data_IF_852973136494
#
_entry.id   IF_852973136494
#
_cell.length_a   1.000
_cell.length_b   1.000
_cell.length_c   1.000
_cell.angle_alpha   90.00
_cell.angle_beta   90.00
_cell.angle_gamma   90.00
#
_symmetry.space_group_name_H-M   'P 1'
#
loop_
_entity.id
_entity.type
_entity.pdbx_description
1 polymer ?
#
# COMPACT_ATOMS: atom_id res chain seq x y z
N UNK A 1 -8.87 -2.06 -22.25
CA UNK A 1 -8.40 -3.45 -21.01
C UNK A 1 -9.37 -4.31 -21.03
N UNK A 2 -9.19 -5.70 -20.54
CA UNK A 2 -10.34 -5.95 -20.43
C UNK A 2 -11.26 -6.64 -19.97
N UNK A 3 -12.31 -5.93 -19.90
CA UNK A 3 -13.58 -5.76 -19.08
C UNK A 3 -14.41 -4.83 -18.94
N UNK A 4 -14.12 -3.64 -19.41
CA UNK A 4 -14.45 -2.27 -19.04
C UNK A 4 -15.92 -2.29 -18.43
N UNK A 5 -17.33 -2.91 -19.02
CA UNK A 5 -18.19 -2.95 -18.67
C UNK A 5 -18.55 -3.64 -16.85
N UNK A 6 -17.14 -4.77 -16.80
CA UNK A 6 -17.84 -5.43 -15.09
C UNK A 6 -17.28 -4.26 -14.04
N UNK A 7 -16.12 -3.63 -14.39
CA UNK A 7 -15.85 -2.85 -13.81
C UNK A 7 -17.16 -1.46 -13.18
N UNK A 8 -17.32 -1.50 -14.27
CA UNK A 8 -18.34 -0.25 -13.98
C UNK A 8 -19.41 -0.62 -13.30
N UNK A 9 -20.03 -1.73 -13.83
CA UNK A 9 -21.23 -2.80 -13.09
C UNK A 9 -20.91 -2.90 -11.65
N UNK A 10 -20.06 -3.71 -11.19
CA UNK A 10 -19.60 -4.46 -10.09
C UNK A 10 -19.36 -2.81 -8.85
N UNK A 11 -18.60 -1.83 -10.09
CA UNK A 11 -18.25 -0.19 -9.02
C UNK A 11 -19.62 0.40 -8.55
N UNK A 12 -20.95 0.69 -9.99
CA UNK A 12 -22.12 0.92 -9.52
C UNK A 12 -23.24 0.00 -8.44
N UNK A 13 -23.07 -1.42 -8.67
CA UNK A 13 -23.60 -2.09 -7.83
C UNK A 13 -23.11 -2.66 -6.20
N UNK A 14 -21.73 -1.81 -5.82
CA UNK A 14 -21.53 -1.26 -4.59
C UNK A 14 -21.49 -0.04 -3.81
N UNK A 15 -21.40 0.67 -4.98
CA UNK A 15 -22.05 2.44 -4.85
C UNK A 15 -23.34 2.57 -4.43
N UNK A 16 -24.19 2.08 -4.75
CA UNK A 16 -25.93 2.30 -4.40
C UNK A 16 -25.98 1.53 -3.11
N UNK A 17 -25.12 0.50 -2.75
CA UNK A 17 -25.46 -0.22 -1.78
C UNK A 17 -24.69 0.80 -0.36
N UNK A 18 -23.35 1.16 -0.90
CA UNK A 18 -22.69 1.61 0.46
C UNK A 18 -22.79 3.02 0.28
N UNK A 19 -22.92 3.35 -0.41
CA UNK A 19 -22.54 5.31 -0.11
C UNK A 19 -23.66 5.74 -0.31
N UNK A 20 -23.63 6.97 0.38
CA UNK A 20 -24.95 7.85 0.42
C UNK A 20 -25.13 8.89 -0.80
N UNK A 21 -24.22 8.73 -1.28
CA UNK A 21 -24.46 9.83 -3.10
C UNK A 21 -24.43 8.76 -4.29
N UNK A 22 -24.36 9.76 -5.40
CA UNK A 22 -24.02 9.41 -6.73
C UNK A 22 -22.81 9.16 -6.98
N UNK A 23 -22.41 8.38 -7.35
CA UNK A 23 -20.62 8.17 -8.16
C UNK A 23 -20.57 7.50 -9.43
N UNK A 24 -19.87 8.29 -9.99
CA UNK A 24 -19.44 7.72 -11.47
C UNK A 24 -18.26 7.50 -11.10
N UNK A 25 -17.88 6.25 -12.53
CA UNK A 25 -16.42 6.10 -12.61
C UNK A 25 -15.75 5.87 -14.29
N UNK A 26 -15.00 6.32 -14.33
CA UNK A 26 -14.39 6.62 -15.76
C UNK A 26 -12.96 6.10 -16.07
N UNK A 27 -12.83 5.03 -17.07
CA UNK A 27 -11.38 4.70 -17.31
C UNK A 27 -10.56 5.66 -17.96
N UNK A 28 -9.66 6.69 -17.06
CA UNK A 28 -8.91 7.66 -17.95
C UNK A 28 -7.07 7.12 -17.76
N UNK A 29 -6.67 6.97 -19.12
CA UNK A 29 -5.17 6.36 -19.42
C UNK A 29 -4.35 7.03 -18.78
N UNK A 30 -4.31 8.36 -17.67
CA UNK A 30 -3.64 9.93 -17.59
C UNK A 30 -4.50 10.45 -16.05
N UNK A 31 -3.51 10.80 -15.21
CA UNK A 31 -4.07 11.73 -13.94
C UNK A 31 -4.76 13.11 -14.30
N UNK A 32 -5.94 13.52 -13.71
CA UNK A 32 -6.28 14.39 -14.06
C UNK A 32 -5.94 15.75 -13.11
N UNK A 33 -5.72 17.03 -14.03
CA UNK A 33 -4.91 18.13 -14.30
C UNK A 33 -5.13 19.03 -13.35
N UNK A 34 -6.50 18.62 -12.38
CA UNK A 34 -7.20 19.94 -11.74
C UNK A 34 -6.53 19.23 -10.15
N UNK A 35 -6.77 20.69 -9.04
CA UNK A 35 -6.71 20.00 -7.97
C UNK A 35 -8.25 19.88 -6.99
N UNK A 36 -7.89 19.51 -6.08
CA UNK A 36 -8.98 18.40 -5.10
C UNK A 36 -8.97 17.15 -5.26
N UNK A 37 -8.65 16.47 -6.46
CA UNK A 37 -8.82 14.66 -6.74
C UNK A 37 -7.91 14.64 -5.09
N UNK A 38 -8.14 13.27 -4.71
CA UNK A 38 -7.82 12.37 -3.86
C UNK A 38 -7.45 11.35 -4.68
N UNK A 39 -6.21 10.73 -4.16
CA UNK A 39 -5.35 9.17 -4.76
C UNK A 39 -5.68 8.28 -4.38
N UNK A 40 -5.80 7.01 -4.44
CA UNK A 40 -6.09 5.59 -4.04
C UNK A 40 -5.03 4.69 -5.33
N UNK A 41 -4.01 4.30 -4.83
CA UNK A 41 -3.12 3.18 -5.56
C UNK A 41 -3.31 1.82 -4.95
N UNK A 42 -3.90 0.84 -5.93
CA UNK A 42 -3.50 -0.27 -5.91
C UNK A 42 -2.76 -0.91 -6.27
N UNK A 43 -1.56 -1.47 -5.73
CA UNK A 43 -0.26 -1.81 -6.08
C UNK A 43 -0.79 -3.55 -6.18
N UNK A 44 0.08 -3.81 -6.75
CA UNK A 44 0.76 -5.83 -6.75
C UNK A 44 -0.39 -6.60 -6.83
N UNK A 45 -1.49 -6.02 -7.79
CA UNK A 45 -2.62 -6.80 -8.40
C UNK A 45 -2.53 -7.67 -9.58
N UNK A 46 -3.11 -8.58 -9.52
CA UNK A 46 -2.87 -9.89 -10.47
C UNK A 46 -3.63 -9.26 -11.70
N UNK A 47 -2.78 -9.50 -12.75
CA UNK A 47 -3.37 -8.92 -14.16
C UNK A 47 -2.73 -10.11 -15.39
N UNK A 48 -3.44 -10.56 -16.28
CA UNK A 48 -2.74 -10.96 -17.55
C UNK A 48 -2.69 -10.21 -18.67
N UNK A 49 -1.95 -9.97 -19.50
CA UNK A 49 -1.30 -9.69 -20.61
C UNK A 49 -1.10 -9.79 -21.63
N UNK A 50 -1.30 -9.54 -23.14
CA UNK A 50 -1.16 -10.14 -24.19
C UNK A 50 -0.87 -8.86 -25.07
N UNK A 51 0.53 -9.47 -25.83
CA UNK A 51 0.83 -8.70 -27.15
C UNK A 51 0.42 -8.30 -27.99
N UNK A 52 0.08 -7.35 -28.51
CA UNK A 52 -1.09 -6.89 -29.79
C UNK A 52 -0.04 -7.85 -31.28
N UNK A 53 1.33 -7.42 -30.77
CA UNK A 53 2.35 -7.83 -32.05
C UNK A 53 3.14 -8.92 -32.19
N UNK A 54 2.67 -9.86 -31.03
CA UNK A 54 3.52 -11.40 -31.28
C UNK A 54 2.63 -12.25 -30.55
N UNK A 55 3.23 -13.01 -30.59
CA UNK A 55 2.18 -14.08 -29.68
C UNK A 55 2.32 -14.35 -28.01
N UNK A 56 3.21 -13.27 -27.67
CA UNK A 56 3.34 -12.96 -26.28
C UNK A 56 2.35 -13.10 -25.35
N UNK A 57 2.35 -13.98 -24.25
CA UNK A 57 1.44 -13.87 -23.24
C UNK A 57 2.02 -14.19 -22.14
N UNK A 58 1.82 -13.20 -20.81
CA UNK A 58 2.33 -12.95 -19.21
C UNK A 58 1.08 -12.61 -18.13
N UNK A 59 1.59 -12.93 -17.25
CA UNK A 59 0.71 -12.89 -16.00
C UNK A 59 1.62 -12.02 -15.51
N UNK A 60 1.20 -11.15 -14.06
CA UNK A 60 1.91 -10.73 -13.34
C UNK A 60 1.07 -10.28 -12.26
N UNK A 61 1.63 -10.38 -10.69
CA UNK A 61 1.31 -9.67 -9.73
C UNK A 61 1.55 -8.48 -9.29
N UNK A 62 2.20 -7.46 -10.23
CA UNK A 62 3.23 -6.23 -10.16
C UNK A 62 2.19 -5.29 -11.31
N UNK A 63 0.88 -5.45 -10.88
CA UNK A 63 -0.25 -4.62 -12.05
C UNK A 63 -0.83 -3.51 -10.98
N UNK A 64 -0.64 -2.04 -11.70
CA UNK A 64 -0.65 -0.87 -11.03
C UNK A 64 -1.64 -0.21 -11.33
N UNK A 65 -2.78 0.31 -10.78
CA UNK A 65 -3.89 0.74 -10.63
C UNK A 65 -4.30 2.12 -9.75
N UNK A 66 -3.97 3.42 -10.89
CA UNK A 66 -4.29 4.70 -9.86
C UNK A 66 -5.98 4.93 -9.99
N UNK A 67 -6.37 5.37 -9.02
CA UNK A 67 -8.12 5.82 -8.93
C UNK A 67 -7.82 7.33 -8.39
N UNK A 68 -8.22 8.26 -9.04
CA UNK A 68 -8.39 9.72 -8.35
C UNK A 68 -9.86 9.72 -8.06
N UNK A 69 -10.07 10.28 -6.85
CA UNK A 69 -11.38 10.66 -6.35
C UNK A 69 -11.85 11.84 -5.81
N UNK A 70 -12.89 12.15 -6.18
CA UNK A 70 -13.52 13.49 -5.88
C UNK A 70 -15.26 13.39 -5.82
N UNK A 71 -15.00 14.43 -4.24
CA UNK A 71 -16.76 14.42 -4.19
C UNK A 71 -16.88 16.08 -3.46
N UNK A 72 -17.74 16.22 -4.74
CA UNK A 72 -18.17 17.76 -4.64
C UNK A 72 -19.79 18.06 -5.37
N UNK A 73 -20.49 18.64 -4.03
CA UNK A 73 -21.64 19.21 -3.88
C UNK A 73 -22.37 17.92 -4.26
N UNK A 74 -22.22 16.67 -3.12
CA UNK A 74 -22.99 15.51 -3.18
C UNK A 74 -22.69 14.74 -4.41
N UNK A 75 -22.15 14.99 -5.70
CA UNK A 75 -21.73 13.99 -6.72
C UNK A 75 -20.19 13.45 -6.56
N UNK A 76 -20.11 11.80 -6.69
CA UNK A 76 -18.76 11.38 -6.16
C UNK A 76 -18.43 11.21 -8.16
N UNK A 77 -17.02 11.29 -8.27
CA UNK A 77 -16.19 11.23 -9.16
C UNK A 77 -15.00 10.45 -9.27
N UNK A 78 -14.94 9.15 -9.60
CA UNK A 78 -13.71 8.18 -10.01
C UNK A 78 -13.22 7.96 -11.21
N UNK A 79 -11.86 8.85 -11.76
CA UNK A 79 -10.83 8.42 -12.63
C UNK A 79 -10.05 7.22 -12.28
N UNK A 80 -10.22 6.38 -13.01
CA UNK A 80 -9.41 4.98 -13.20
C UNK A 80 -8.34 4.76 -14.20
N UNK A 81 -7.00 4.69 -13.79
CA UNK A 81 -5.66 4.85 -14.42
C UNK A 81 -4.95 3.48 -14.34
N UNK A 82 -5.41 2.73 -15.17
CA UNK A 82 -4.50 0.74 -15.04
C UNK A 82 -3.62 1.58 -15.49
N UNK A 83 -2.00 1.08 -15.24
CA UNK A 83 -0.69 0.89 -15.38
C UNK A 83 -0.50 -0.14 -16.19
N UNK A 84 0.18 0.13 -17.75
CA UNK A 84 0.29 -1.20 -17.96
C UNK A 84 1.79 -1.62 -18.57
N UNK A 85 1.90 -2.76 -18.81
CA UNK A 85 3.02 -3.10 -19.17
C UNK A 85 3.92 -3.66 -20.32
N UNK A 86 5.36 -3.51 -21.17
CA UNK A 86 5.43 -4.15 -22.50
C UNK A 86 5.96 -4.81 -22.70
N UNK A 87 5.90 -5.32 -23.35
CA UNK A 87 6.25 -6.92 -24.16
C UNK A 87 7.93 -7.50 -23.54
N UNK A 88 8.37 -8.11 -23.27
CA UNK A 88 9.41 -8.15 -23.05
C UNK A 88 9.80 -8.42 -24.64
N UNK A 89 9.80 -9.13 -25.74
CA UNK A 89 10.17 -9.28 -27.29
C UNK A 89 9.53 -8.50 -28.12
N UNK A 90 9.09 -6.62 -27.72
CA UNK A 90 8.82 -6.17 -28.78
C UNK A 90 9.35 -4.55 -27.91
N UNK A 91 9.61 -3.47 -28.90
CA UNK A 91 9.59 -2.34 -28.42
C UNK A 91 8.32 -1.48 -28.86
N UNK A 92 7.43 -1.92 -28.17
CA UNK A 92 5.92 -1.37 -27.87
C UNK A 92 5.64 -0.53 -26.96
N UNK A 93 4.16 -0.21 -27.23
CA UNK A 93 3.55 0.37 -25.98
C UNK A 93 3.06 -0.36 -24.79
N UNK A 94 3.11 0.40 -23.69
CA UNK A 94 2.44 0.00 -22.42
C UNK A 94 1.29 -1.11 -22.91
N UNK A 95 1.09 -2.33 -22.77
CA UNK A 95 -0.47 -3.66 -22.61
C UNK A 95 -0.65 -3.00 -21.37
N UNK A 96 -2.03 -2.69 -21.41
CA UNK A 96 -2.87 -2.62 -20.01
C UNK A 96 -3.35 -3.87 -19.30
N UNK A 97 -3.24 -4.28 -17.86
CA UNK A 97 -3.88 -6.06 -17.91
C UNK A 97 -5.53 -5.89 -18.09
N UNK A 98 -5.71 -7.37 -18.31
CA UNK A 98 -6.77 -8.16 -18.14
C UNK A 98 -6.61 -8.27 -16.79
N UNK A 99 -7.91 -8.03 -15.64
CA UNK A 99 -7.89 -9.18 -14.84
C UNK A 99 -9.41 -10.45 -14.63
N UNK A 100 -8.99 -10.33 -14.06
CA UNK A 100 -9.89 -11.54 -13.76
C UNK A 100 -11.20 -11.33 -12.92
N UNK A 101 -12.42 -11.37 -12.85
CA UNK A 101 -13.93 -10.65 -12.10
C UNK A 101 -13.16 -10.64 -10.80
N UNK A 102 -13.22 -11.59 -10.15
CA UNK A 102 -12.52 -12.15 -8.70
C UNK A 102 -11.71 -10.52 -8.35
N UNK A 103 -10.75 -10.36 -9.45
CA UNK A 103 -9.85 -9.38 -8.99
C UNK A 103 -10.32 -8.28 -9.11
N UNK A 104 -11.13 -7.70 -9.76
CA UNK A 104 -12.10 -6.85 -9.81
C UNK A 104 -12.87 -6.60 -8.61
N UNK A 105 -13.46 -6.97 -8.53
CA UNK A 105 -14.08 -7.19 -7.52
C UNK A 105 -13.81 -6.79 -6.53
N UNK A 106 -12.47 -7.45 -5.91
CA UNK A 106 -11.59 -6.87 -4.81
C UNK A 106 -11.05 -5.30 -4.95
N UNK A 107 -10.69 -5.14 -6.21
CA UNK A 107 -9.96 -3.55 -6.40
C UNK A 107 -11.30 -2.65 -6.08
N UNK A 108 -11.93 -2.88 -6.77
CA UNK A 108 -13.38 -1.84 -5.95
C UNK A 108 -14.10 -1.81 -4.91
N UNK A 109 -14.05 -3.22 -4.28
CA UNK A 109 -13.95 -3.16 -2.75
C UNK A 109 -13.37 -2.31 -2.05
N UNK A 110 -11.71 -2.34 -2.05
CA UNK A 110 -10.70 -1.65 -1.58
C UNK A 110 -11.18 -0.11 -2.05
N UNK A 111 -11.65 0.34 -3.03
CA UNK A 111 -11.95 1.30 -3.65
C UNK A 111 -12.82 1.67 -3.32
N UNK A 112 -13.97 1.17 -2.73
CA UNK A 112 -15.29 1.43 -1.53
C UNK A 112 -14.78 2.34 -0.56
N UNK A 113 -14.22 1.53 0.40
CA UNK A 113 -13.22 1.44 1.50
C UNK A 113 -12.57 2.66 1.52
N UNK A 114 -11.28 2.86 0.90
CA UNK A 114 -11.00 4.22 -0.13
C UNK A 114 -11.60 5.26 0.17
N UNK A 115 -13.45 5.68 -0.87
CA UNK A 115 -14.41 6.25 -0.79
C UNK A 115 -14.66 6.47 0.54
N UNK A 116 -15.13 5.92 1.64
CA UNK A 116 -15.76 5.67 2.95
C UNK A 116 -14.50 6.52 3.84
N UNK A 117 -13.47 5.91 4.03
CA UNK A 117 -12.66 6.80 4.91
C UNK A 117 -12.33 7.89 4.26
N UNK A 118 -12.13 8.16 2.72
CA UNK A 118 -11.44 9.38 2.36
C UNK A 118 -12.29 10.93 2.02
N UNK A 119 -13.27 10.37 1.99
CA UNK A 119 -14.84 11.30 1.55
C UNK A 119 -15.91 11.04 2.67
N UNK A 120 -15.88 10.32 3.25
CA UNK A 120 -17.07 10.30 4.79
C UNK A 120 -16.43 10.00 5.85
N UNK A 121 -14.57 10.40 5.95
CA UNK A 121 -14.23 10.07 7.46
C UNK A 121 -14.58 8.69 8.04
N UNK A 122 -14.75 7.86 7.79
CA UNK A 122 -15.36 6.61 7.82
C UNK A 122 -14.14 5.73 8.49
N UNK A 123 -14.35 5.17 9.79
CA UNK A 123 -12.76 4.26 9.63
C UNK A 123 -13.87 2.99 8.89
N UNK A 124 -12.11 2.33 8.58
CA UNK A 124 -12.72 1.33 7.45
C UNK A 124 -11.42 0.00 7.87
N UNK A 125 -11.91 -1.32 7.32
CA UNK A 125 -10.77 -2.12 7.53
C UNK A 125 -9.57 -2.23 6.82
N UNK A 126 -8.87 -2.80 7.24
CA UNK A 126 -7.71 -3.34 6.15
C UNK A 126 -8.21 -3.22 4.45
N UNK A 127 -7.37 -3.11 3.55
CA UNK A 127 -7.53 -3.52 1.98
C UNK A 127 -6.99 -4.76 2.14
N UNK A 128 -7.58 -5.70 1.04
CA UNK A 128 -7.89 -6.96 0.52
C UNK A 128 -6.60 -7.16 -0.15
N UNK A 129 -5.69 -7.98 -0.24
CA UNK A 129 -4.76 -8.47 -1.34
C UNK A 129 -5.48 -8.16 -2.75
N UNK A 130 -5.19 -8.06 -4.06
CA UNK A 130 -5.72 -7.93 -5.02
C UNK A 130 -5.07 -9.29 -5.86
N UNK A 131 -4.27 -10.26 -5.78
CA UNK A 131 -3.70 -11.34 -6.37
C UNK A 131 -4.67 -12.04 -6.20
N UNK A 132 -3.95 -13.29 -7.19
CA UNK A 132 -4.49 -14.34 -7.71
C UNK A 132 -4.25 -15.72 -6.54
N UNK A 133 -3.54 -15.54 -5.68
CA UNK A 133 -3.19 -16.35 -4.85
C UNK A 133 -2.35 -17.40 -5.15
N UNK A 134 -1.84 -17.44 -6.10
CA UNK A 134 -1.00 -18.30 -6.69
C UNK A 134 0.62 -17.56 -6.49
N UNK A 135 1.87 -18.64 -6.18
CA UNK A 135 2.64 -18.48 -6.22
C UNK A 135 3.44 -18.58 -8.33
N UNK A 136 4.93 -18.22 -8.40
CA UNK A 136 5.30 -18.83 -9.88
C UNK A 136 4.97 -17.88 -10.57
N UNK A 137 4.66 -16.30 -10.00
CA UNK A 137 4.75 -15.25 -10.95
C UNK A 137 6.22 -15.24 -11.39
N UNK A 138 6.51 -14.96 -12.86
CA UNK A 138 7.86 -14.47 -13.15
C UNK A 138 7.87 -13.17 -12.57
N UNK A 139 9.73 -12.95 -12.81
CA UNK A 139 10.28 -11.64 -11.89
C UNK A 139 9.86 -10.39 -12.64
N UNK A 140 9.78 -9.71 -11.36
CA UNK A 140 9.23 -8.46 -11.89
C UNK A 140 10.61 -7.47 -12.50
N UNK A 141 9.99 -7.26 -13.75
CA UNK A 141 11.10 -6.45 -14.83
C UNK A 141 10.42 -4.72 -14.82
N UNK A 142 11.43 -4.39 -13.56
CA UNK A 142 10.87 -2.77 -14.04
C UNK A 142 10.98 -2.04 -14.80
N UNK A 143 12.11 -2.25 -15.89
CA UNK A 143 12.77 -2.01 -17.24
C UNK A 143 11.26 -1.88 -18.51
N UNK A 144 10.25 -3.11 -17.99
CA UNK A 144 8.99 -2.95 -18.77
C UNK A 144 7.61 -2.21 -18.19
N UNK A 145 8.18 -1.79 -16.83
CA UNK A 145 6.81 -1.96 -16.54
C UNK A 145 6.64 0.01 -15.99
N UNK A 146 5.37 0.00 -16.42
CA UNK A 146 4.82 1.48 -16.56
C UNK A 146 4.82 2.45 -15.11
N UNK A 147 4.58 1.40 -14.17
CA UNK A 147 4.59 2.17 -12.90
C UNK A 147 5.89 2.49 -12.49
N UNK A 148 6.98 1.43 -12.52
CA UNK A 148 8.14 1.65 -12.21
C UNK A 148 8.76 2.94 -13.13
N UNK A 149 8.78 3.48 -14.28
CA UNK A 149 9.06 4.02 -15.17
C UNK A 149 8.82 5.73 -14.83
N UNK A 150 7.13 6.12 -13.84
CA UNK A 150 6.51 6.73 -13.08
C UNK A 150 7.26 6.88 -11.63
N UNK A 151 7.82 6.11 -11.21
CA UNK A 151 8.14 5.83 -9.88
C UNK A 151 7.30 5.56 -9.10
N UNK A 152 5.99 5.01 -9.43
CA UNK A 152 5.00 4.42 -8.42
C UNK A 152 4.74 3.64 -8.13
N UNK A 153 5.50 2.27 -8.50
CA UNK A 153 5.83 0.95 -7.99
C UNK A 153 6.02 1.31 -6.37
N UNK A 154 5.91 0.64 -5.27
CA UNK A 154 6.22 0.49 -4.16
C UNK A 154 8.27 -0.15 -4.22
N UNK A 155 8.63 0.66 -3.98
CA UNK A 155 10.21 0.38 -3.86
C UNK A 155 9.97 -1.37 -3.12
N UNK A 156 10.73 -2.25 -3.09
CA UNK A 156 11.06 -3.46 -2.43
C UNK A 156 11.44 -2.75 -1.12
N UNK A 157 11.69 -1.83 -0.34
CA UNK A 157 12.32 -2.36 1.18
C UNK A 157 12.27 -3.29 1.30
N UNK A 158 13.36 -4.32 0.78
CA UNK A 158 14.01 -5.31 1.06
C UNK A 158 13.87 -5.26 2.98
N UNK A 159 13.40 -5.53 3.49
CA UNK A 159 12.95 -6.01 4.61
C UNK A 159 13.75 -7.17 5.04
N UNK A 160 14.80 -7.44 5.00
CA UNK A 160 15.09 -8.66 5.13
C UNK A 160 14.92 -9.09 6.41
N UNK A 161 13.63 -10.12 6.53
CA UNK A 161 13.59 -10.51 7.86
C UNK A 161 14.91 -12.00 7.52
N UNK A 162 16.19 -11.29 8.15
CA UNK A 162 16.75 -12.60 8.98
C UNK A 162 16.95 -12.55 9.75
N UNK A 163 15.80 -14.17 9.83
CA UNK A 163 15.75 -15.22 10.40
C UNK A 163 16.91 -15.42 11.78
N UNK A 164 16.75 -14.38 12.79
CA UNK A 164 17.31 -14.51 13.84
C UNK A 164 17.64 -15.69 14.35
N UNK A 165 18.41 -16.72 13.57
CA UNK A 165 18.95 -17.80 14.22
C UNK A 165 19.46 -17.66 15.63
N UNK A 166 18.62 -17.94 16.89
CA UNK A 166 19.19 -18.03 18.05
C UNK A 166 20.49 -18.76 18.25
N UNK A 167 21.98 -18.23 18.16
CA UNK A 167 22.61 -18.32 18.44
C UNK A 167 23.30 -18.58 20.40
N UNK A 168 22.56 -19.54 21.16
CA UNK A 168 23.34 -19.82 22.16
C UNK A 168 24.74 -19.49 22.35
N UNK A 169 25.31 -18.35 22.85
CA UNK A 169 26.54 -18.73 23.35
C UNK A 169 26.98 -19.36 24.46
N UNK A 170 27.28 -20.70 24.66
CA UNK A 170 27.67 -21.26 25.96
C UNK A 170 29.22 -20.17 26.00
N UNK A 171 29.15 -19.76 27.23
CA UNK A 171 30.08 -19.44 27.65
C UNK A 171 30.93 -20.72 28.99
N UNK A 172 32.08 -20.47 28.22
CA UNK A 172 32.82 -21.63 29.17
C UNK A 172 33.46 -20.30 29.81
N UNK A 173 34.08 -20.55 31.54
CA UNK A 173 34.44 -20.27 32.37
C UNK A 173 35.59 -20.00 32.19
N UNK A 174 36.93 -19.67 32.47
CA UNK A 174 38.23 -19.62 32.27
C UNK A 174 39.05 -18.57 33.32
N UNK A 175 39.87 -18.81 34.05
CA UNK A 175 40.02 -18.09 35.34
C UNK A 175 41.09 -17.08 35.60
N UNK A 176 41.45 -16.29 36.24
CA UNK A 176 41.67 -14.90 36.52
C UNK A 176 43.83 -15.25 36.26
N UNK A 177 44.42 -13.93 36.16
CA UNK A 177 44.81 -12.49 36.40
C UNK A 177 46.05 -12.48 35.86
N UNK A 178 46.93 -11.13 36.48
CA UNK A 178 46.68 -9.84 36.46
C UNK A 178 47.18 -8.81 35.63
N UNK A 179 47.43 -7.94 35.85
CA UNK A 179 48.17 -6.10 35.77
C UNK A 179 48.15 -5.75 34.39
N UNK A 180 48.12 -4.42 34.66
CA UNK A 180 48.51 -3.37 35.41
C UNK A 180 48.03 -2.22 35.31
N UNK A 181 48.41 -0.56 35.81
CA UNK A 181 47.34 0.21 35.56
C UNK A 181 47.23 1.43 34.58
N UNK A 182 46.63 2.52 35.26
CA UNK A 182 46.51 3.97 34.83
C UNK A 182 45.85 4.77 33.47
N UNK A 183 45.22 5.80 33.45
CA UNK A 183 44.91 6.61 34.31
C UNK A 183 43.10 7.54 34.02
N UNK A 184 42.54 8.36 34.87
CA UNK A 184 41.29 9.35 34.81
C UNK A 184 41.33 10.04 33.82
N UNK A 185 40.01 9.99 33.55
CA UNK A 185 39.51 11.79 33.41
C UNK A 185 37.60 11.23 32.99
N UNK A 186 37.24 12.11 34.04
CA UNK A 186 35.40 12.45 34.17
C UNK A 186 35.37 14.06 33.07
N UNK A 187 34.37 13.50 32.22
CA UNK A 187 33.27 14.62 31.32
C UNK A 187 31.90 14.00 31.20
N UNK A 188 31.07 15.16 31.92
CA UNK A 188 29.59 14.87 32.02
C UNK A 188 28.95 15.13 30.36
N UNK A 189 27.32 14.76 30.60
CA UNK A 189 26.34 15.16 29.37
C UNK A 189 25.87 14.28 28.73
N UNK A 190 24.72 14.21 28.20
CA UNK A 190 23.29 14.48 28.78
C UNK A 190 22.38 13.68 28.76
N UNK A 191 21.75 13.81 29.54
CA UNK A 191 19.49 13.48 29.61
C UNK A 191 19.26 12.15 28.76
N UNK A 192 19.13 11.49 29.56
CA UNK A 192 17.81 10.55 29.57
C UNK A 192 17.03 10.32 30.55
N UNK A 193 16.04 11.44 30.97
CA UNK A 193 15.21 11.20 31.68
C UNK A 193 13.98 12.10 31.44
N UNK A 194 12.73 11.56 30.49
CA UNK A 194 11.53 12.07 30.39
C UNK A 194 10.24 11.31 30.27
N UNK A 195 10.23 9.94 30.94
CA UNK A 195 9.06 9.39 30.50
C UNK A 195 8.08 9.24 31.61
N UNK A 196 8.54 9.71 32.71
CA UNK A 196 7.70 9.10 34.41
C UNK A 196 6.97 10.13 34.50
N UNK A 197 7.00 11.50 34.49
CA UNK A 197 5.80 11.94 35.26
C UNK A 197 5.00 12.76 34.08
N UNK A 198 4.74 12.22 33.02
CA UNK A 198 3.13 13.04 32.21
C UNK A 198 2.12 11.69 32.76
N UNK A 199 2.43 10.18 33.39
CA UNK A 199 1.35 9.41 33.38
C UNK A 199 0.53 9.36 34.52
N UNK A 200 1.36 10.49 35.95
CA UNK A 200 0.94 10.53 36.97
C UNK A 200 -0.17 12.41 37.23
N UNK A 201 0.42 13.26 36.24
CA UNK A 201 -0.54 14.33 36.29
C UNK A 201 -1.97 13.63 35.47
N UNK A 202 -2.00 13.25 34.68
CA UNK A 202 -3.06 12.54 34.16
C UNK A 202 -3.34 11.75 35.11
N UNK A 203 -3.22 10.37 35.76
CA UNK A 203 -4.06 10.17 36.95
C UNK A 203 -4.46 10.62 37.47
N UNK A 204 -3.83 11.65 38.52
CA UNK A 204 -4.80 12.38 39.72
C UNK A 204 -5.74 13.05 38.68
N UNK A 205 -5.70 13.42 37.54
CA UNK A 205 -6.85 14.45 36.87
C UNK A 205 -8.03 13.64 36.86
N UNK A 206 -7.98 12.68 36.19
CA UNK A 206 -8.86 11.32 36.11
C UNK A 206 -9.65 11.22 37.31
N UNK A 207 -8.47 11.02 38.63
CA UNK A 207 -9.36 10.89 39.62
C UNK A 207 -10.24 12.31 40.46
N UNK A 208 -9.51 13.32 40.08
CA UNK A 208 -10.00 14.50 40.35
C UNK A 208 -11.67 14.75 39.64
N UNK A 209 -11.76 14.54 38.42
CA UNK A 209 -12.70 14.40 37.97
C UNK A 209 -14.19 13.58 38.11
N UNK A 210 -13.52 12.21 38.59
CA UNK A 210 -14.38 11.26 39.07
C UNK A 210 -15.00 11.79 40.81
N UNK A 211 -14.15 12.58 41.50
CA UNK A 211 -14.64 13.04 42.47
C UNK A 211 -15.56 13.93 42.78
N UNK A 212 -15.87 14.66 41.71
CA UNK A 212 -16.62 16.21 41.80
C UNK A 212 -18.09 15.84 40.81
N UNK A 213 -18.58 14.52 41.13
CA UNK A 213 -20.05 13.89 40.03
C UNK A 213 -20.72 13.08 40.81
#
# INVERSE_FOLDING_TARGET
MGNDRYWKQTFYEMVDRELPHMWTIEICNEKPNQMGWKSFTQHDAFGKYKCPDCPNSWKSIHSVIEFYIQLTNRQGRVMMNPLGQQCKNCIDQYVKPKMPNRIITIIVQNLIKTIRKKCYGEYVPQLDPADDGQSGHGPHIKKLCQACHLGICKANVFISHQSSKVEHCNVHIGEEKPNSPLKSSQQQDSCFCRCFCFFAIILLYFIWIIMKH
#
